data_IF_870544758091
#
_entry.id   IF_870544758091
#
_cell.length_a   1.000
_cell.length_b   1.000
_cell.length_c   1.000
_cell.angle_alpha   90.00
_cell.angle_beta   90.00
_cell.angle_gamma   90.00
#
_symmetry.space_group_name_H-M   'P 1'
#
loop_
_entity.id
_entity.type
_entity.pdbx_description
1 polymer ?
#
# COMPACT_ATOMS: atom_id res chain seq x y z
N UNK A 1 -4.94 11.75 22.07
CA UNK A 1 -4.12 11.99 21.15
C UNK A 1 -3.75 10.27 20.00
N UNK A 2 -4.21 10.55 18.91
CA UNK A 2 -4.22 9.45 17.94
C UNK A 2 -2.44 9.23 17.67
N UNK A 3 -1.64 8.44 17.79
CA UNK A 3 -0.56 7.94 17.82
C UNK A 3 -0.21 7.71 16.45
N UNK A 4 0.83 8.21 15.72
CA UNK A 4 1.18 8.28 14.22
C UNK A 4 0.95 6.83 13.84
N UNK A 5 1.42 5.99 14.81
CA UNK A 5 2.09 3.84 14.69
C UNK A 5 0.03 3.61 14.50
N UNK A 6 -0.83 4.44 15.47
CA UNK A 6 -2.23 4.59 14.81
C UNK A 6 -2.52 4.43 13.58
N UNK A 7 -2.54 5.41 13.06
CA UNK A 7 -2.97 5.83 11.52
C UNK A 7 -2.44 5.15 10.50
N UNK A 8 -1.65 4.54 10.22
CA UNK A 8 -0.87 3.36 9.79
C UNK A 8 -1.08 2.63 9.91
N UNK A 9 -1.31 1.56 10.90
CA UNK A 9 -2.04 0.22 11.88
C UNK A 9 -3.38 0.58 10.79
N UNK A 10 -4.18 1.62 11.40
CA UNK A 10 -5.49 1.79 10.95
C UNK A 10 -5.71 1.56 9.22
N UNK A 11 -4.63 2.34 8.16
CA UNK A 11 -4.72 2.21 6.90
C UNK A 11 -4.38 0.45 6.39
N UNK A 12 -3.34 -0.12 7.07
CA UNK A 12 -2.74 -1.59 6.94
C UNK A 12 -4.32 -2.29 6.97
N UNK A 13 -5.30 -1.82 8.27
CA UNK A 13 -6.18 -3.49 7.98
C UNK A 13 -7.28 -2.67 7.75
N UNK A 14 -7.35 -1.32 7.04
CA UNK A 14 -8.71 -1.59 6.07
C UNK A 14 -7.76 -1.89 4.85
N UNK A 15 -6.54 -1.66 4.52
CA UNK A 15 -6.23 -2.39 3.06
C UNK A 15 -6.62 -3.79 3.35
N UNK A 16 -6.27 -4.38 4.06
CA UNK A 16 -6.48 -5.43 4.12
C UNK A 16 -8.42 -5.95 3.64
N UNK A 17 -8.55 -5.39 4.93
CA UNK A 17 -10.24 -5.91 4.58
C UNK A 17 -10.71 -5.47 3.44
N UNK A 18 -10.38 -4.27 2.64
CA UNK A 18 -10.97 -4.01 1.57
C UNK A 18 -9.91 -5.31 0.41
N UNK A 19 -8.95 -5.73 0.45
CA UNK A 19 -8.58 -6.73 -0.23
C UNK A 19 -9.01 -8.02 -0.15
N UNK A 20 -9.99 -8.42 0.86
CA UNK A 20 -10.43 -9.71 1.11
C UNK A 20 -11.95 -9.24 0.51
N UNK A 21 -12.14 -8.31 0.96
CA UNK A 21 -13.74 -8.01 0.41
C UNK A 21 -14.17 -7.74 -1.11
N UNK A 22 -13.16 -6.27 -1.35
CA UNK A 22 -13.28 -6.66 -2.34
C UNK A 22 -12.78 -6.56 -4.01
N UNK A 23 -12.28 -7.86 -3.37
CA UNK A 23 -10.78 -8.83 -4.48
C UNK A 23 -9.67 -7.41 -5.65
N UNK A 24 -9.88 -6.32 -4.77
CA UNK A 24 -9.20 -5.42 -6.03
C UNK A 24 -7.74 -5.80 -4.80
N UNK A 25 -6.51 -5.61 -5.56
CA UNK A 25 -5.02 -5.49 -4.91
C UNK A 25 -4.89 -4.34 -4.37
N UNK A 26 -3.84 -3.91 -3.56
CA UNK A 26 -2.93 -3.02 -2.64
C UNK A 26 -1.77 -3.01 -3.13
N UNK A 27 -1.44 -1.83 -3.44
CA UNK A 27 -0.06 -0.70 -3.58
C UNK A 27 -0.05 -0.15 -2.44
N UNK A 28 1.33 -0.16 -1.75
CA UNK A 28 1.94 0.49 -0.92
C UNK A 28 3.18 0.98 -1.60
N UNK A 29 3.25 2.23 -1.80
CA UNK A 29 4.22 2.72 -2.33
C UNK A 29 4.78 3.67 -1.20
N UNK A 30 6.47 3.78 -0.36
CA UNK A 30 6.68 4.24 1.04
C UNK A 30 8.00 4.70 0.36
N UNK A 31 8.43 5.78 1.15
CA UNK A 31 9.62 6.74 1.25
C UNK A 31 11.12 5.78 1.55
N UNK A 32 11.29 4.45 2.15
CA UNK A 32 12.51 3.46 2.50
C UNK A 32 12.06 1.97 2.34
N UNK A 33 13.55 1.40 2.35
CA UNK A 33 13.24 0.05 2.34
C UNK A 33 12.38 -0.70 3.40
N UNK A 34 12.64 0.36 4.74
CA UNK A 34 12.29 0.14 6.31
C UNK A 34 11.45 0.54 6.47
N UNK A 35 10.78 1.09 6.18
CA UNK A 35 8.88 1.63 6.00
C UNK A 35 8.76 0.67 5.33
N UNK A 36 8.64 0.69 4.10
CA UNK A 36 8.21 -0.63 3.28
C UNK A 36 8.14 -1.59 4.01
N UNK A 37 9.05 -2.59 4.80
CA UNK A 37 9.35 -3.91 5.11
C UNK A 37 8.34 -3.79 6.82
N UNK A 38 8.49 -2.46 7.09
CA UNK A 38 7.33 -1.94 8.52
C UNK A 38 6.21 -2.46 7.77
N UNK A 39 5.87 -1.69 7.48
CA UNK A 39 4.22 -2.08 6.61
C UNK A 39 4.04 -3.39 6.53
N UNK A 40 4.26 -4.09 5.65
CA UNK A 40 4.73 -5.42 5.02
C UNK A 40 4.52 -6.06 6.36
N UNK A 41 5.18 -6.22 7.32
CA UNK A 41 5.43 -6.92 8.89
C UNK A 41 4.17 -6.51 9.06
N UNK A 42 3.45 -5.61 9.60
CA UNK A 42 1.96 -5.22 10.54
C UNK A 42 1.26 -5.47 9.38
N UNK A 43 0.99 -5.70 8.15
CA UNK A 43 0.12 -6.51 6.81
C UNK A 43 0.00 -8.42 7.40
N UNK A 44 1.33 -8.86 7.49
CA UNK A 44 1.62 -10.09 8.14
C UNK A 44 0.80 -10.25 9.26
N UNK A 45 1.02 -9.73 10.57
CA UNK A 45 1.06 -10.16 11.72
C UNK A 45 -0.72 -9.50 11.62
N UNK A 46 -1.16 -8.69 11.76
CA UNK A 46 -2.62 -8.82 10.92
C UNK A 46 -3.42 -9.49 10.12
N UNK A 47 -2.98 -10.35 9.23
CA UNK A 47 -3.14 -11.65 8.60
C UNK A 47 -3.30 -12.60 9.45
N UNK A 48 -2.04 -12.95 10.02
CA UNK A 48 -1.99 -14.03 10.91
C UNK A 48 -3.19 -14.14 12.18
N UNK A 49 -3.31 -12.66 12.99
CA UNK A 49 -4.72 -12.71 13.78
C UNK A 49 -5.61 -13.32 13.21
N UNK A 50 -5.98 -13.00 11.63
CA UNK A 50 -6.83 -13.54 11.05
C UNK A 50 -7.37 -15.30 10.50
N UNK A 51 -5.64 -15.25 11.09
CA UNK A 51 -5.66 -16.90 10.54
C UNK A 51 -4.74 -17.43 9.44
N UNK A 52 -4.43 -16.42 8.83
CA UNK A 52 -4.00 -16.52 7.73
C UNK A 52 -2.34 -16.18 7.75
N UNK A 53 -1.51 -17.10 6.89
CA UNK A 53 -0.28 -17.20 6.95
C UNK A 53 0.23 -16.23 5.11
N UNK A 54 0.98 -15.34 5.51
CA UNK A 54 1.04 -14.91 4.35
C UNK A 54 2.83 -14.49 4.58
N UNK A 55 3.56 -14.78 3.18
CA UNK A 55 4.58 -14.38 2.78
C UNK A 55 5.13 -13.99 1.72
N UNK A 56 6.42 -13.64 1.57
CA UNK A 56 6.56 -12.70 -0.21
C UNK A 56 6.61 -11.29 -0.38
N UNK A 57 6.77 -11.10 -1.26
CA UNK A 57 6.49 -9.91 -1.82
C UNK A 57 6.25 -9.65 -3.78
N UNK A 58 5.05 -10.00 -3.86
CA UNK A 58 3.64 -9.41 -2.99
C UNK A 58 3.31 -11.00 -1.95
N UNK A 59 2.72 -10.19 -0.73
CA UNK A 59 1.98 -11.07 -0.27
C UNK A 59 0.65 -11.28 -1.04
N UNK A 60 0.31 -12.56 -0.97
CA UNK A 60 -1.11 -13.16 -1.76
C UNK A 60 -1.87 -13.79 -0.83
N UNK A 61 -3.08 -13.23 -1.00
CA UNK A 61 -4.53 -13.90 -0.31
C UNK A 61 -4.97 -14.92 -1.22
N UNK A 62 -5.77 -16.23 -0.30
CA UNK A 62 -6.10 -16.99 -0.74
C UNK A 62 -7.30 -16.49 -1.79
N UNK A 63 -7.81 -15.48 -1.72
CA UNK A 63 -8.64 -15.33 -2.78
C UNK A 63 -8.00 -14.42 -3.81
N UNK A 64 -6.67 -14.45 -4.08
CA UNK A 64 -5.97 -14.04 -5.53
C UNK A 64 -5.59 -12.64 -5.68
N UNK A 65 -5.85 -11.95 -4.82
CA UNK A 65 -5.58 -10.58 -4.35
C UNK A 65 -4.19 -10.22 -3.84
N UNK A 66 -3.55 -9.62 -4.42
CA UNK A 66 -2.24 -8.82 -4.08
C UNK A 66 -1.77 -7.80 -3.38
N UNK A 67 -1.40 -7.92 -2.32
CA UNK A 67 -0.75 -6.65 -1.88
C UNK A 67 0.87 -6.36 -1.61
N UNK A 68 1.24 -5.02 -2.37
CA UNK A 68 2.42 -5.32 -3.29
C UNK A 68 3.28 -3.76 -2.63
N UNK A 69 4.34 -4.17 -2.24
CA UNK A 69 5.02 -2.94 -1.61
C UNK A 69 6.09 -2.82 -2.63
N UNK A 70 6.32 -1.12 -2.58
CA UNK A 70 6.96 -0.14 -3.89
C UNK A 70 7.82 0.56 -3.07
N UNK A 71 8.82 1.23 -3.49
CA UNK A 71 9.53 2.04 -3.62
C UNK A 71 9.65 3.45 -4.49
N UNK A 72 9.64 4.65 -4.57
CA UNK A 72 9.28 5.14 -5.75
C UNK A 72 10.90 5.61 -6.49
N UNK A 73 11.15 4.12 -7.31
CA UNK A 73 12.01 3.80 -8.59
C UNK A 73 11.89 4.35 -9.72
N UNK A 74 12.23 3.96 -11.18
CA UNK A 74 11.84 3.44 -12.12
C UNK A 74 11.31 2.25 -12.75
N UNK A 75 11.58 1.54 -12.00
CA UNK A 75 10.65 0.10 -11.77
C UNK A 75 8.82 0.10 -11.60
N UNK A 76 8.58 1.65 -10.32
CA UNK A 76 6.92 1.58 -10.43
C UNK A 76 6.55 2.27 -11.57
N UNK A 77 6.96 2.18 -12.74
CA UNK A 77 6.29 2.75 -14.47
C UNK A 77 6.10 1.70 -14.36
N UNK A 78 6.11 0.43 -14.24
CA UNK A 78 5.11 -0.57 -14.65
C UNK A 78 3.59 -0.57 -14.52
N UNK A 79 2.62 -1.41 -15.29
CA UNK A 79 1.57 -1.53 -15.09
C UNK A 79 0.37 -1.62 -13.92
N UNK A 80 1.15 -1.49 -12.37
CA UNK A 80 0.09 -1.85 -11.53
C UNK A 80 -1.69 -1.30 -11.55
N UNK A 81 -2.26 -2.18 -11.14
CA UNK A 81 -3.71 -1.49 -11.13
C UNK A 81 -4.07 -2.35 -9.47
N UNK A 82 -4.47 -1.19 -8.90
CA UNK A 82 -5.28 -1.35 -7.46
C UNK A 82 -5.75 0.00 -6.64
N UNK A 83 -6.07 -0.31 -5.66
CA UNK A 83 -6.08 0.80 -4.46
C UNK A 83 -4.42 1.08 -4.18
N UNK A 84 -4.34 2.58 -3.66
CA UNK A 84 -2.94 2.86 -3.71
C UNK A 84 -2.68 3.58 -1.68
N UNK A 85 -1.82 3.70 -1.45
CA UNK A 85 -1.43 3.92 -0.37
C UNK A 85 -0.07 4.72 -0.41
N UNK A 86 0.39 5.95 -0.21
CA UNK A 86 1.06 6.30 -0.30
C UNK A 86 1.86 7.42 1.20
N UNK A 87 2.95 6.63 1.72
CA UNK A 87 3.27 7.02 3.06
C UNK A 87 5.10 7.77 2.72
N UNK A 88 5.12 9.18 3.16
CA UNK A 88 6.12 9.72 3.21
C UNK A 88 6.99 9.87 1.70
N UNK A 89 6.55 9.74 0.91
CA UNK A 89 7.68 9.66 -0.81
C UNK A 89 7.16 10.83 -1.18
N UNK A 90 6.31 12.03 -1.13
CA UNK A 90 6.02 13.25 -1.77
C UNK A 90 6.24 14.35 -0.60
N UNK A 91 6.58 15.04 -1.51
CA UNK A 91 6.75 16.78 -0.97
C UNK A 91 6.42 17.89 -2.39
N UNK A 92 6.36 18.75 -2.66
CA UNK A 92 6.54 20.07 -3.46
C UNK A 92 7.14 19.65 -4.62
N UNK A 93 8.44 18.98 -4.54
CA UNK A 93 9.43 19.03 -5.47
C UNK A 93 9.20 17.73 -6.41
N UNK A 94 8.38 16.53 -6.15
CA UNK A 94 8.23 15.29 -6.79
C UNK A 94 6.29 14.95 -6.50
N UNK A 95 5.65 15.89 -5.82
CA UNK A 95 4.31 15.78 -5.79
C UNK A 95 3.79 15.48 -7.47
N UNK A 96 3.89 15.66 -8.26
CA UNK A 96 3.65 15.89 -9.84
C UNK A 96 4.02 14.09 -9.85
N UNK A 97 4.79 14.10 -9.31
CA UNK A 97 5.70 12.55 -10.50
C UNK A 97 4.90 11.42 -9.60
N UNK A 98 4.68 11.89 -8.32
CA UNK A 98 4.13 10.49 -7.54
C UNK A 98 2.77 10.16 -8.11
N UNK A 99 1.90 11.69 -7.97
CA UNK A 99 0.49 11.74 -8.56
C UNK A 99 0.26 11.14 -10.11
N UNK A 100 0.80 11.50 -10.61
CA UNK A 100 1.30 10.99 -12.28
C UNK A 100 1.14 9.43 -11.94
N UNK A 101 2.35 8.86 -11.13
CA UNK A 101 1.66 7.37 -11.16
C UNK A 101 0.78 6.53 -10.47
N UNK A 102 0.15 7.24 -9.28
CA UNK A 102 -0.54 6.34 -8.68
C UNK A 102 -2.25 6.86 -9.15
N UNK A 103 -2.43 7.98 -10.42
CA UNK A 103 -3.67 8.13 -11.64
C UNK A 103 -3.12 7.10 -12.34
N UNK A 104 -2.48 7.13 -12.93
CA UNK A 104 -2.39 5.66 -13.83
C UNK A 104 -2.64 4.15 -13.28
N UNK A 105 -2.07 3.93 -11.95
CA UNK A 105 -2.60 2.87 -11.25
C UNK A 105 -3.74 2.75 -10.74
N UNK A 106 -4.43 3.69 -10.57
CA UNK A 106 -5.66 3.60 -10.28
C UNK A 106 -7.29 4.27 -11.66
N UNK A 107 -6.97 4.01 -12.78
CA UNK A 107 -7.15 4.65 -13.56
C UNK A 107 -8.57 3.32 -13.86
N UNK A 108 -7.93 1.97 -13.94
CA UNK A 108 -8.77 0.92 -14.38
C UNK A 108 -10.40 0.80 -14.21
N UNK A 109 -10.33 1.32 -12.70
CA UNK A 109 -11.79 0.53 -11.53
C UNK A 109 -12.13 1.95 -10.68
N UNK A 110 -11.77 2.98 -10.96
CA UNK A 110 -12.29 3.93 -9.58
C UNK A 110 -11.26 3.13 -8.58
N UNK A 111 -10.36 3.18 -8.48
CA UNK A 111 -9.53 2.70 -7.41
C UNK A 111 -9.28 3.94 -6.26
N UNK A 112 -9.14 3.66 -5.27
CA UNK A 112 -8.79 4.58 -4.35
C UNK A 112 -7.54 5.15 -3.98
N UNK A 113 -6.92 6.22 -4.17
CA UNK A 113 -5.53 6.71 -3.14
C UNK A 113 -6.08 7.47 -2.29
N UNK A 114 -4.25 7.05 -1.18
CA UNK A 114 -4.26 7.88 -0.14
C UNK A 114 -2.87 7.97 -0.11
N UNK A 115 -2.71 9.36 0.25
CA UNK A 115 -1.73 10.68 0.44
C UNK A 115 -1.20 10.42 2.13
N UNK A 116 0.01 10.00 2.88
CA UNK A 116 0.08 10.21 3.81
C UNK A 116 1.58 10.49 4.15
N UNK A 117 1.71 12.08 4.52
CA UNK A 117 3.05 12.84 4.96
C UNK A 117 2.52 13.04 5.99
N UNK A 118 3.72 12.83 6.95
CA UNK A 118 4.12 12.58 8.63
C UNK A 118 5.44 13.37 8.39
N UNK A 119 5.27 14.18 8.91
CA UNK A 119 6.80 15.84 8.54
C UNK A 119 6.58 16.39 10.29
#
# INVERSE_FOLDING_TARGET
MMNIDSIELHICKNALVDAIQTKENQIFLSASTDESERIRERIIELASSYGLTLSGNPLILPNGTTLTFLLPNSQTSAGYSGNVYVFNCFDDTNFSYINELVSSWTMLKKHRAIFLSIG
#
